data_IF_562923046156
#
_entry.id   IF_562923046156
#
_cell.length_a   1.000
_cell.length_b   1.000
_cell.length_c   1.000
_cell.angle_alpha   90.00
_cell.angle_beta   90.00
_cell.angle_gamma   90.00
#
_symmetry.space_group_name_H-M   'P 1'
#
loop_
_entity.id
_entity.type
_entity.pdbx_description
1 polymer ?
#
# COMPACT_ATOMS: atom_id res chain seq x y z
N UNK A 1 10.52 2.74 4.86
CA UNK A 1 11.45 2.86 3.86
C UNK A 1 10.94 1.25 3.72
N UNK A 2 11.74 1.50 1.90
CA UNK A 2 11.34 0.53 1.27
C UNK A 2 12.61 0.67 -0.37
N UNK A 3 12.75 -0.50 -0.73
CA UNK A 3 13.98 -0.28 -1.54
C UNK A 3 13.18 -1.17 -2.75
N UNK A 4 13.37 -0.44 -4.04
CA UNK A 4 13.25 -1.57 -5.26
C UNK A 4 14.02 -1.09 -6.31
N UNK A 5 14.27 -2.28 -6.92
CA UNK A 5 14.99 -1.88 -8.54
C UNK A 5 14.28 -1.73 -9.42
N UNK A 6 14.98 -0.65 -9.96
CA UNK A 6 13.89 0.40 -11.31
C UNK A 6 14.63 -0.61 -12.72
N UNK A 7 13.93 -1.41 -13.09
CA UNK A 7 14.12 -2.62 -14.50
C UNK A 7 14.59 -1.72 -15.51
N UNK A 8 14.24 -0.21 -15.55
CA UNK A 8 14.56 0.16 -17.10
C UNK A 8 16.43 0.96 -16.82
N UNK A 9 16.39 1.59 -15.71
CA UNK A 9 17.81 1.92 -15.06
C UNK A 9 19.11 0.79 -14.77
N UNK A 10 18.49 0.08 -13.63
CA UNK A 10 19.03 -1.17 -13.38
C UNK A 10 19.67 -0.18 -11.89
N UNK A 11 19.15 0.67 -11.01
CA UNK A 11 19.04 1.64 -10.14
C UNK A 11 18.77 0.82 -8.90
N UNK A 12 18.89 1.16 -7.97
CA UNK A 12 18.12 0.79 -6.73
C UNK A 12 17.54 2.32 -6.21
N UNK A 13 16.21 1.96 -6.25
CA UNK A 13 15.81 3.41 -5.85
C UNK A 13 14.81 3.15 -4.29
N UNK A 14 15.62 4.08 -3.38
CA UNK A 14 15.07 3.69 -1.83
C UNK A 14 14.16 5.08 -1.65
N UNK A 15 13.23 4.55 -0.68
CA UNK A 15 12.05 4.97 -1.06
C UNK A 15 11.59 5.39 0.77
N UNK A 16 11.37 6.96 0.76
CA UNK A 16 10.55 6.87 2.27
C UNK A 16 9.29 7.77 2.31
N UNK A 17 8.55 6.93 2.88
CA UNK A 17 7.20 7.51 3.25
C UNK A 17 6.92 7.96 4.49
N UNK A 18 6.30 8.80 4.90
CA UNK A 18 6.39 9.66 6.44
C UNK A 18 4.92 10.00 6.49
N UNK A 19 4.09 10.34 7.62
CA UNK A 19 3.25 11.31 8.12
C UNK A 19 3.52 12.22 8.67
N UNK A 20 4.00 13.06 8.08
CA UNK A 20 4.08 14.52 9.08
C UNK A 20 2.74 15.19 9.89
N UNK A 21 2.80 15.01 10.90
CA UNK A 21 1.77 14.96 11.80
C UNK A 21 1.08 16.80 11.57
N UNK A 22 2.12 17.54 11.57
CA UNK A 22 1.60 19.08 12.03
C UNK A 22 0.52 19.27 10.31
N UNK A 23 0.93 18.93 9.87
CA UNK A 23 0.23 19.45 8.20
C UNK A 23 -0.68 18.22 7.90
N UNK A 24 -0.72 17.30 8.68
CA UNK A 24 -1.27 16.26 8.48
C UNK A 24 -1.41 15.36 6.94
N UNK A 25 -0.08 15.40 6.71
CA UNK A 25 0.48 15.08 5.47
C UNK A 25 1.33 13.62 4.87
N UNK A 26 0.78 13.12 4.07
CA UNK A 26 1.90 12.45 3.90
C UNK A 26 2.59 12.83 2.57
N UNK A 27 4.13 12.58 3.26
CA UNK A 27 5.04 12.56 2.23
C UNK A 27 6.12 11.35 1.78
N UNK A 28 6.56 11.68 0.30
CA UNK A 28 6.81 11.04 -0.24
C UNK A 28 8.65 11.09 -0.67
N UNK A 29 9.55 11.07 -0.66
CA UNK A 29 11.45 11.06 -0.48
C UNK A 29 11.30 9.90 -1.52
N UNK A 30 12.25 10.27 -2.15
CA UNK A 30 13.05 8.71 -3.34
C UNK A 30 14.78 9.72 -3.09
N UNK A 31 15.59 8.54 -3.26
CA UNK A 31 16.47 8.84 -3.40
C UNK A 31 17.68 7.44 -4.77
N UNK A 32 17.98 7.86 -5.67
CA UNK A 32 18.44 7.28 -6.25
C UNK A 32 19.89 6.08 -6.52
N UNK A 33 20.00 4.93 -6.16
CA UNK A 33 21.33 5.17 -5.79
C UNK A 33 22.37 3.57 -7.05
N UNK A 34 23.06 3.82 -7.37
CA UNK A 34 23.39 2.96 -8.18
C UNK A 34 23.74 3.80 -9.39
N UNK A 35 24.08 5.06 -9.37
CA UNK A 35 24.39 5.75 -10.56
C UNK A 35 26.01 6.38 -10.38
N UNK A 36 27.01 5.43 -11.30
CA UNK A 36 28.34 6.03 -11.20
C UNK A 36 29.02 6.30 -9.65
N UNK A 37 30.01 6.77 -9.90
CA UNK A 37 30.96 6.91 -8.97
C UNK A 37 31.14 8.02 -8.21
N UNK A 38 30.17 8.89 -9.07
CA UNK A 38 30.37 10.52 -8.68
C UNK A 38 29.22 11.36 -9.13
N UNK A 39 28.25 10.22 -8.72
CA UNK A 39 26.24 11.37 -8.21
C UNK A 39 26.15 11.91 -6.58
N UNK A 40 25.77 13.08 -6.46
CA UNK A 40 25.28 13.46 -5.03
C UNK A 40 24.20 12.77 -4.76
N UNK A 41 24.04 11.85 -3.91
CA UNK A 41 22.69 11.04 -3.28
C UNK A 41 22.43 11.96 -2.40
N UNK A 42 21.19 12.65 -3.23
CA UNK A 42 20.26 13.41 -2.21
C UNK A 42 18.79 13.09 -3.03
N UNK A 43 18.33 13.09 -1.02
CA UNK A 43 16.88 12.56 -1.53
C UNK A 43 16.47 14.01 -1.92
N UNK A 44 14.74 13.68 -2.91
CA UNK A 44 13.66 14.29 -3.84
C UNK A 44 12.69 13.96 -3.22
N UNK A 45 11.49 14.97 -3.02
CA UNK A 45 10.56 14.70 -3.12
C UNK A 45 9.70 14.30 -4.33
N UNK A 46 8.96 13.60 -4.41
CA UNK A 46 7.97 13.05 -5.61
C UNK A 46 6.96 14.46 -6.21
N UNK A 47 6.83 14.54 -7.12
CA UNK A 47 5.91 15.71 -7.47
C UNK A 47 4.72 15.23 -7.89
N UNK A 48 4.05 14.37 -7.19
CA UNK A 48 2.57 13.68 -7.76
C UNK A 48 1.72 14.80 -7.12
N UNK A 49 1.04 15.00 -8.39
CA UNK A 49 0.05 16.35 -8.53
C UNK A 49 -1.34 16.22 -7.84
N UNK A 50 -1.62 15.24 -7.70
CA UNK A 50 -3.12 14.74 -6.95
C UNK A 50 -2.90 14.20 -5.55
N UNK A 51 -1.43 14.15 -5.31
CA UNK A 51 -1.60 14.17 -3.33
C UNK A 51 -1.57 15.20 -3.18
N UNK A 52 -1.59 16.44 -3.45
CA UNK A 52 -2.06 17.54 -2.41
C UNK A 52 -3.76 17.80 -2.22
N UNK A 53 -4.16 16.89 -3.11
CA UNK A 53 -5.88 16.55 -2.92
C UNK A 53 -5.88 15.45 -2.00
N UNK A 54 -5.37 14.55 -1.59
CA UNK A 54 -5.52 13.47 -0.98
C UNK A 54 -5.24 13.97 0.61
N UNK A 55 -3.95 14.90 1.18
CA UNK A 55 -4.17 15.17 2.09
C UNK A 55 -4.93 16.45 3.20
N UNK A 56 -6.05 16.70 1.74
CA UNK A 56 -6.97 18.30 2.00
C UNK A 56 -8.25 18.12 2.78
N UNK A 57 -8.73 16.86 3.19
CA UNK A 57 -10.27 16.26 3.95
C UNK A 57 -10.08 16.82 5.02
N UNK A 58 -9.60 17.91 5.30
CA UNK A 58 -9.62 18.39 7.09
C UNK A 58 -10.90 18.19 7.59
N UNK A 59 -12.14 17.65 7.06
CA UNK A 59 -13.45 17.53 8.01
C UNK A 59 -13.10 15.95 7.76
N UNK A 60 -12.84 15.12 7.39
CA UNK A 60 -12.77 13.47 7.41
C UNK A 60 -11.59 12.84 8.48
N UNK A 61 -11.99 12.55 9.77
CA UNK A 61 -10.30 11.47 10.48
C UNK A 61 -10.94 10.24 9.50
N UNK A 62 -9.48 10.27 8.82
CA UNK A 62 -9.28 8.72 8.10
C UNK A 62 -8.16 8.18 8.89
N UNK A 63 -7.44 6.49 8.84
CA UNK A 63 -6.59 6.18 8.91
C UNK A 63 -5.72 5.79 7.72
N UNK A 64 -4.68 5.28 8.12
CA UNK A 64 -3.83 5.05 7.07
C UNK A 64 -3.28 3.55 7.19
N UNK A 65 -3.34 2.46 6.18
CA UNK A 65 -2.27 1.29 6.86
C UNK A 65 -0.91 1.53 6.29
N UNK A 66 -0.22 0.61 6.50
CA UNK A 66 1.47 0.98 5.99
C UNK A 66 1.24 0.71 4.90
N UNK A 67 2.06 1.18 4.11
CA UNK A 67 2.10 1.74 2.79
C UNK A 67 2.66 0.74 2.18
N UNK A 68 2.81 -0.43 0.99
CA UNK A 68 3.45 -1.44 0.35
C UNK A 68 3.92 -1.14 -0.89
N UNK A 69 5.19 -1.27 -1.18
CA UNK A 69 5.78 -1.13 -2.72
C UNK A 69 5.88 -2.07 -3.36
N UNK A 70 5.66 -2.66 -4.57
CA UNK A 70 6.34 -3.34 -5.26
C UNK A 70 7.18 -3.89 -6.01
N UNK A 71 7.90 -4.71 -6.63
CA UNK A 71 8.96 -4.50 -7.03
C UNK A 71 9.31 -3.59 -8.48
N UNK A 72 7.89 -3.53 -8.89
CA UNK A 72 7.62 -2.46 -10.01
C UNK A 72 8.42 -0.69 -10.25
N UNK A 73 8.10 -0.91 -8.52
CA UNK A 73 8.35 0.84 -8.17
C UNK A 73 6.93 1.56 -7.96
N UNK A 74 5.72 0.87 -7.86
CA UNK A 74 4.60 1.40 -7.44
C UNK A 74 4.38 1.06 -6.06
N UNK A 75 4.05 2.30 -5.49
CA UNK A 75 3.63 2.50 -4.31
C UNK A 75 2.18 2.26 -3.65
N UNK A 76 2.17 1.68 -2.93
CA UNK A 76 0.36 1.42 -2.60
C UNK A 76 0.11 2.16 -1.53
N UNK A 77 -0.99 2.65 -0.94
CA UNK A 77 -1.25 3.27 0.18
C UNK A 77 -2.97 2.64 0.59
N UNK A 78 -3.38 2.23 1.87
CA UNK A 78 -4.75 2.33 1.87
C UNK A 78 -5.41 3.12 2.89
N UNK A 79 -6.10 4.10 2.54
CA UNK A 79 -6.99 4.92 3.49
C UNK A 79 -8.22 4.68 3.70
N UNK A 80 -8.47 4.91 5.06
CA UNK A 80 -10.19 4.20 5.61
C UNK A 80 -10.75 5.75 6.07
N UNK A 81 -11.98 5.90 5.41
CA UNK A 81 -12.32 7.12 6.24
C UNK A 81 -13.13 6.57 7.41
N UNK A 82 -13.22 7.29 8.82
CA UNK A 82 -14.11 6.70 9.98
C UNK A 82 -15.63 7.61 9.00
N UNK A 83 -15.88 8.81 8.65
CA UNK A 83 -17.23 9.06 8.42
C UNK A 83 -18.21 8.80 7.52
N UNK A 84 -19.04 8.22 8.47
CA UNK A 84 -20.26 7.11 7.68
C UNK A 84 -19.85 5.96 7.48
N UNK A 85 -20.26 4.84 6.47
CA UNK A 85 -20.34 3.81 5.90
C UNK A 85 -18.18 3.58 5.88
N UNK A 86 -17.45 3.69 6.67
CA UNK A 86 -16.50 3.24 6.22
C UNK A 86 -15.56 2.62 4.89
N UNK A 87 -15.40 3.51 3.97
CA UNK A 87 -14.78 2.77 2.67
C UNK A 87 -13.29 3.21 2.72
N UNK A 88 -12.58 2.32 2.15
CA UNK A 88 -11.22 2.12 1.91
C UNK A 88 -10.98 2.41 0.38
N UNK A 89 -9.99 3.68 -0.02
CA UNK A 89 -9.48 4.35 -0.64
C UNK A 89 -7.85 3.84 -0.85
N UNK A 90 -7.90 2.76 -2.06
CA UNK A 90 -6.59 2.46 -2.09
C UNK A 90 -5.98 3.56 -3.53
N UNK A 91 -4.45 4.27 -2.47
CA UNK A 91 -3.77 5.21 -3.47
C UNK A 91 -2.98 4.22 -4.26
N UNK A 92 -2.32 4.33 -5.52
CA UNK A 92 -1.64 3.69 -6.29
C UNK A 92 -0.89 4.91 -6.81
N UNK A 93 0.48 4.53 -6.55
CA UNK A 93 1.43 5.90 -6.70
C UNK A 93 2.69 4.90 -7.78
N UNK A 94 2.57 5.19 -8.84
CA UNK A 94 3.99 5.12 -10.08
C UNK A 94 5.03 5.75 -9.80
N UNK A 95 5.82 5.45 -8.73
CA UNK A 95 7.00 6.06 -8.54
C UNK A 95 8.36 6.92 -9.72
N UNK A 96 8.29 5.93 -10.72
CA UNK A 96 9.34 6.26 -11.86
C UNK A 96 8.24 6.90 -12.93
N UNK A 97 7.30 7.40 -13.03
CA UNK A 97 6.38 8.08 -13.88
C UNK A 97 5.67 9.55 -12.80
N UNK A 98 5.84 9.68 -11.52
CA UNK A 98 5.73 9.93 -10.61
C UNK A 98 3.79 10.76 -10.86
N UNK A 99 3.15 9.75 -11.22
CA UNK A 99 1.73 9.41 -11.18
C UNK A 99 1.13 8.83 -10.47
N UNK A 100 -0.19 9.22 -9.93
CA UNK A 100 -0.71 8.58 -8.43
C UNK A 100 -2.49 8.52 -9.66
N UNK A 101 -2.90 7.26 -8.76
CA UNK A 101 -4.41 6.74 -8.96
C UNK A 101 -4.98 6.66 -7.58
N UNK A 102 -6.03 6.79 -7.35
CA UNK A 102 -7.28 6.38 -6.29
C UNK A 102 -8.17 5.16 -6.87
N UNK A 103 -8.41 4.47 -6.00
CA UNK A 103 -9.62 3.77 -6.50
C UNK A 103 -10.09 3.16 -5.08
N UNK A 104 -11.73 3.39 -4.87
CA UNK A 104 -12.40 3.25 -3.95
C UNK A 104 -12.65 1.40 -3.98
N UNK A 105 -12.77 1.10 -3.01
CA UNK A 105 -12.53 -0.48 -2.59
C UNK A 105 -14.35 -0.66 -2.76
N UNK A 106 -15.00 -1.52 -2.79
CA UNK A 106 -16.68 -1.47 -2.95
C UNK A 106 -16.85 -2.03 -1.39
N UNK A 107 -17.67 -1.75 -1.04
CA UNK A 107 -18.16 -1.56 0.36
C UNK A 107 -18.72 -3.08 0.79
N UNK A 108 -19.25 -3.63 0.02
CA UNK A 108 -19.46 -5.06 0.26
C UNK A 108 -17.95 -6.62 -0.02
N UNK A 109 -16.94 -5.57 0.23
CA UNK A 109 -15.66 -6.36 0.66
C UNK A 109 -15.80 -6.95 1.96
N UNK A 110 -15.36 -5.84 2.77
CA UNK A 110 -15.24 -6.11 4.24
C UNK A 110 -16.29 -5.53 5.35
N UNK A 111 -17.46 -5.62 6.03
CA UNK A 111 -18.26 -5.01 6.90
C UNK A 111 -17.15 -4.22 7.90
N UNK A 112 -15.87 -4.35 8.26
CA UNK A 112 -15.28 -3.65 8.91
C UNK A 112 -13.51 -3.69 8.27
N UNK A 113 -13.45 -2.28 7.76
CA UNK A 113 -12.12 -2.19 7.14
C UNK A 113 -11.08 -1.73 8.00
N UNK A 114 -11.24 -1.59 9.33
CA UNK A 114 -10.55 -1.79 10.57
C UNK A 114 -9.90 -2.78 10.81
N UNK A 115 -9.90 -4.21 10.47
CA UNK A 115 -9.35 -5.06 10.97
C UNK A 115 -8.93 -5.46 9.62
N UNK A 116 -8.85 -4.88 8.16
CA UNK A 116 -8.22 -5.99 7.24
C UNK A 116 -6.99 -5.25 7.24
N UNK A 117 -6.21 -6.02 6.68
CA UNK A 117 -4.62 -6.30 6.10
C UNK A 117 -4.55 -5.51 4.77
N UNK A 118 -3.45 -4.70 4.98
CA UNK A 118 -3.29 -4.12 3.43
C UNK A 118 -1.72 -5.05 3.22
N UNK A 119 -1.65 -5.31 1.95
CA UNK A 119 -0.61 -6.19 1.56
C UNK A 119 -0.63 -6.55 0.07
N UNK A 120 0.89 -6.99 -0.73
CA UNK A 120 0.97 -7.97 -2.01
C UNK A 120 0.65 -9.16 -1.92
N UNK A 121 -0.13 -8.80 -2.86
CA UNK A 121 -0.11 -10.54 -3.76
C UNK A 121 0.49 -10.28 -5.12
N UNK A 122 1.38 -11.34 -5.22
CA UNK A 122 2.00 -11.65 -6.73
C UNK A 122 2.32 -10.38 -6.88
N UNK A 123 2.89 -9.17 -6.18
CA UNK A 123 3.32 -8.12 -7.11
C UNK A 123 2.21 -6.94 -6.92
N UNK A 124 0.71 -6.95 -7.07
CA UNK A 124 -0.29 -6.74 -6.84
C UNK A 124 -0.75 -6.20 -5.76
N UNK A 125 -1.73 -5.25 -5.41
CA UNK A 125 -2.02 -4.64 -4.22
C UNK A 125 -3.33 -5.40 -3.96
N UNK A 126 -3.46 -5.76 -2.26
CA UNK A 126 -4.65 -6.71 -2.21
C UNK A 126 -4.80 -6.37 -0.91
N UNK A 127 -6.06 -6.50 -0.39
CA UNK A 127 -6.98 -6.44 1.06
C UNK A 127 -7.55 -7.89 1.67
N UNK A 128 -7.12 -7.70 3.03
CA UNK A 128 -7.32 -9.70 3.57
C UNK A 128 -8.22 -9.17 4.63
N UNK A 129 -8.95 -9.64 4.72
CA UNK A 129 -9.87 -9.48 5.64
C UNK A 129 -11.02 -11.30 6.65
N UNK A 130 -10.97 -11.27 7.85
CA UNK A 130 -11.52 -12.28 8.23
C UNK A 130 -13.26 -12.29 7.79
N UNK A 131 -13.79 -12.72 7.60
CA UNK A 131 -15.00 -13.10 7.18
C UNK A 131 -15.68 -14.17 7.43
N UNK A 132 -16.50 -13.98 8.91
CA UNK A 132 -17.15 -15.52 9.75
C UNK A 132 -15.27 -16.48 10.18
N UNK A 133 -15.56 -17.28 9.27
CA UNK A 133 -14.63 -18.62 9.53
C UNK A 133 -13.67 -18.65 8.45
N UNK A 134 -13.70 -17.59 7.35
CA UNK A 134 -12.91 -17.65 6.69
C UNK A 134 -12.00 -16.58 6.42
N UNK A 135 -10.56 -16.78 5.66
CA UNK A 135 -9.79 -15.53 5.09
C UNK A 135 -10.44 -15.18 4.01
N UNK A 136 -10.55 -13.71 3.53
CA UNK A 136 -11.12 -13.70 2.23
C UNK A 136 -9.80 -12.71 1.62
N UNK A 137 -9.64 -12.88 0.30
CA UNK A 137 -8.33 -11.76 -0.06
C UNK A 137 -8.73 -11.31 -1.10
N UNK A 138 -8.98 -10.26 -1.64
CA UNK A 138 -9.22 -9.67 -2.39
C UNK A 138 -7.82 -8.82 -3.54
N UNK A 139 -7.61 -9.24 -4.51
CA UNK A 139 -6.79 -8.54 -5.21
C UNK A 139 -7.27 -7.51 -6.65
N UNK A 140 -6.62 -6.53 -6.73
CA UNK A 140 -6.69 -5.55 -7.76
C UNK A 140 -5.53 -5.89 -8.96
N UNK A 141 -6.03 -6.75 -9.85
CA UNK A 141 -5.07 -7.29 -11.14
C UNK A 141 -5.06 -5.76 -11.79
N UNK A 142 -6.37 -5.50 -12.18
CA UNK A 142 -5.98 -4.27 -13.09
C UNK A 142 -5.78 -2.69 -12.18
N UNK A 143 -5.51 -2.13 -12.00
CA UNK A 143 -5.58 -0.87 -11.53
C UNK A 143 -5.84 0.34 -12.18
N UNK A 144 -5.73 0.04 -13.23
CA UNK A 144 -6.20 0.81 -14.52
C UNK A 144 -7.61 0.94 -14.77
N UNK A 145 -8.24 -0.55 -14.95
CA UNK A 145 -9.46 -0.42 -15.09
C UNK A 145 -10.80 -0.61 -13.79
N UNK A 146 -9.76 -0.50 -13.10
CA UNK A 146 -10.69 -0.77 -11.30
C UNK A 146 -11.08 -2.79 -11.20
N UNK A 147 -10.04 -3.39 -11.84
CA UNK A 147 -10.92 -4.76 -11.88
C UNK A 147 -9.89 -5.66 -10.32
N UNK A 148 -11.09 -6.30 -10.06
CA UNK A 148 -10.40 -6.86 -8.84
C UNK A 148 -10.79 -8.03 -9.14
N UNK A 149 -10.16 -9.19 -8.59
CA UNK A 149 -10.20 -10.54 -8.80
C UNK A 149 -11.38 -10.91 -8.01
N UNK A 150 -11.82 -12.25 -8.25
CA UNK A 150 -12.65 -13.36 -8.09
C UNK A 150 -12.19 -13.59 -6.49
N UNK A 151 -13.28 -13.78 -5.72
CA UNK A 151 -13.00 -13.46 -3.85
C UNK A 151 -11.68 -15.14 -4.07
N UNK A 152 -10.80 -14.82 -3.19
CA UNK A 152 -9.58 -15.94 -2.90
C UNK A 152 -9.98 -15.98 -1.57
N UNK A 153 -10.69 -17.17 -1.28
CA UNK A 153 -11.30 -17.68 -0.31
C UNK A 153 -10.62 -18.88 0.63
N UNK A 154 -9.77 -18.52 1.60
CA UNK A 154 -8.93 -20.02 2.26
C UNK A 154 -9.63 -20.02 3.37
N UNK A 155 -10.66 -21.73 3.49
CA UNK A 155 -11.16 -22.07 4.54
C UNK A 155 -10.09 -22.51 5.76
N UNK A 156 -10.09 -21.77 6.95
CA UNK A 156 -9.28 -22.77 8.01
C UNK A 156 -10.05 -23.54 8.88
N UNK A 157 -10.32 -24.91 8.79
CA UNK A 157 -10.63 -25.44 10.10
C UNK A 157 -9.94 -24.94 11.44
N UNK A 158 -10.56 -24.64 12.62
CA UNK A 158 -10.10 -23.95 13.34
C UNK A 158 -9.18 -24.75 13.92
N UNK A 159 -8.78 -26.02 13.96
CA UNK A 159 -7.70 -26.68 14.52
C UNK A 159 -6.29 -26.77 13.67
N UNK A 160 -6.20 -26.24 12.27
CA UNK A 160 -4.86 -25.65 12.06
C UNK A 160 -4.51 -24.03 12.43
N UNK A 161 -3.51 -24.38 13.45
CA UNK A 161 -3.74 -23.10 14.06
C UNK A 161 -2.26 -21.51 13.05
N UNK A 162 -3.00 -20.99 14.09
CA UNK A 162 -2.19 -19.64 13.25
C UNK A 162 -0.46 -19.39 13.09
N UNK A 163 -0.04 -20.10 13.43
CA UNK A 163 1.84 -20.26 13.39
C UNK A 163 2.14 -20.68 12.08
N UNK A 164 1.20 -21.22 11.14
CA UNK A 164 1.70 -21.30 9.67
C UNK A 164 2.20 -20.05 9.10
N UNK A 165 1.26 -18.96 9.36
CA UNK A 165 1.18 -17.39 8.33
C UNK A 165 1.78 -16.29 8.70
N UNK A 166 2.83 -16.69 10.02
CA UNK A 166 3.65 -15.96 10.37
C UNK A 166 4.95 -16.44 9.79
N UNK A 167 4.93 -17.45 9.64
CA UNK A 167 6.15 -18.29 8.78
C UNK A 167 6.71 -18.41 7.37
N UNK A 168 5.23 -18.12 6.88
CA UNK A 168 5.02 -18.63 5.06
C UNK A 168 5.34 -16.47 4.75
N UNK A 169 4.64 -15.79 5.38
CA UNK A 169 5.47 -14.51 4.72
C UNK A 169 6.78 -13.56 5.75
N UNK A 170 7.41 -13.78 5.14
CA UNK A 170 8.79 -13.48 5.99
C UNK A 170 8.37 -11.86 6.55
N UNK A 171 7.94 -11.47 7.60
CA UNK A 171 7.53 -10.11 8.34
C UNK A 171 8.97 -10.64 9.66
N UNK A 172 10.17 -9.74 9.12
CA UNK A 172 11.31 -9.11 10.24
C UNK A 172 10.11 -8.03 10.38
N UNK A 173 9.62 -8.05 12.32
CA UNK A 173 9.25 -7.04 12.50
C UNK A 173 11.15 -6.81 13.65
N UNK A 174 11.54 -5.54 13.26
CA UNK A 174 12.18 -4.79 14.36
C UNK A 174 11.14 -4.00 15.33
N UNK A 175 10.78 -3.65 16.28
CA UNK A 175 10.33 -3.00 17.00
C UNK A 175 11.72 -2.02 17.81
N UNK A 176 11.71 -0.41 17.27
CA UNK A 176 11.38 0.20 18.14
C UNK A 176 11.11 1.70 17.93
#
# INVERSE_FOLDING_TARGET
MSIYLHSSTGSYNVVSLYFEKENRKISFEVIDVGYGPNEDLSWRTLKISDFYNLTRQETESFYVKRPVISTKGIAYLCRICKAGLSNAEIICIDINKEVSTTYIAPRNFFSDWENVKFMLWNDMSSVLGFVEESIVVWVLEDHKNQKWSDIKMAIFSVSEKLSSLEEGFGFFFSER
#
